data_IF_255598710792
#
_entry.id   IF_255598710792
#
_cell.length_a   1.000
_cell.length_b   1.000
_cell.length_c   1.000
_cell.angle_alpha   90.00
_cell.angle_beta   90.00
_cell.angle_gamma   90.00
#
_symmetry.space_group_name_H-M   'P 1'
#
loop_
_entity.id
_entity.type
_entity.pdbx_description
1 polymer ?
#
# COMPACT_ATOMS: atom_id res chain seq x y z
N UNK A 1 48.23 0.41 16.32
CA UNK A 1 46.88 -0.23 15.40
C UNK A 1 45.23 0.35 16.46
N UNK A 2 44.63 1.26 15.67
CA UNK A 2 43.20 1.57 16.48
C UNK A 2 42.40 1.32 15.31
N UNK A 3 41.53 0.23 15.03
CA UNK A 3 40.32 -0.44 14.35
C UNK A 3 39.24 0.76 15.16
N UNK A 4 38.91 1.42 14.11
CA UNK A 4 37.30 1.53 13.62
C UNK A 4 36.82 2.62 13.36
N UNK A 5 37.16 3.03 11.82
CA UNK A 5 36.13 3.76 11.37
C UNK A 5 34.55 3.00 10.97
N UNK A 6 34.12 3.65 11.96
CA UNK A 6 32.67 3.35 11.89
C UNK A 6 32.49 3.96 10.39
N UNK A 7 32.01 2.90 9.23
CA UNK A 7 31.60 3.28 7.41
C UNK A 7 30.07 4.02 8.64
N UNK A 8 29.99 5.13 7.82
CA UNK A 8 28.87 6.34 7.80
C UNK A 8 27.82 5.26 6.58
N UNK A 9 26.79 4.62 7.34
CA UNK A 9 25.85 4.48 6.51
C UNK A 9 25.14 5.39 6.15
N UNK A 10 25.52 6.25 4.79
CA UNK A 10 24.49 6.95 3.95
C UNK A 10 23.48 5.62 3.04
N UNK A 11 22.95 5.20 4.14
CA UNK A 11 21.68 4.00 3.82
C UNK A 11 20.56 5.41 3.72
N UNK A 12 20.20 5.34 2.24
CA UNK A 12 18.99 5.95 2.16
C UNK A 12 18.74 7.39 2.56
N UNK A 13 19.92 8.26 2.06
CA UNK A 13 19.87 9.40 1.79
C UNK A 13 17.97 9.73 1.27
N UNK A 14 17.24 10.58 2.27
CA UNK A 14 15.90 11.14 2.25
C UNK A 14 15.33 11.37 0.64
N UNK A 15 15.06 10.68 -0.31
CA UNK A 15 14.55 10.82 -1.58
C UNK A 15 13.05 11.83 -1.03
N UNK A 16 13.67 13.79 -0.88
CA UNK A 16 12.49 14.16 -0.67
C UNK A 16 11.57 14.33 -2.09
N UNK A 17 10.70 13.41 -2.16
CA UNK A 17 9.38 13.68 -2.90
C UNK A 17 8.71 13.69 -2.37
N UNK A 18 8.51 14.92 -2.00
CA UNK A 18 6.64 15.65 -1.02
C UNK A 18 6.20 15.45 -2.56
N UNK A 19 5.61 14.60 -2.71
CA UNK A 19 4.60 14.15 -3.52
C UNK A 19 3.82 13.76 -2.18
N UNK A 20 2.91 14.64 -1.96
CA UNK A 20 1.81 14.72 -0.91
C UNK A 20 0.37 14.33 -1.76
N UNK A 21 0.29 12.72 -1.29
CA UNK A 21 -0.86 12.08 -1.57
C UNK A 21 -2.20 12.38 -0.73
N UNK A 22 -3.05 12.28 -1.17
CA UNK A 22 -4.10 12.71 -0.26
C UNK A 22 -4.29 11.84 0.85
N UNK A 23 -4.28 12.01 2.06
CA UNK A 23 -4.46 10.90 2.90
C UNK A 23 -3.00 9.88 2.97
N UNK A 24 -2.33 9.95 2.49
CA UNK A 24 -0.93 9.37 2.43
C UNK A 24 0.00 9.64 2.80
N UNK A 25 0.63 9.63 4.02
CA UNK A 25 1.63 10.35 4.87
C UNK A 25 3.14 9.81 4.53
N UNK A 26 3.04 8.43 4.56
CA UNK A 26 3.98 7.20 4.68
C UNK A 26 4.17 6.91 2.20
N UNK A 27 5.61 6.35 2.08
CA UNK A 27 5.70 5.89 0.99
C UNK A 27 5.30 4.59 1.20
N UNK A 28 5.66 3.48 2.44
CA UNK A 28 5.13 2.24 2.58
C UNK A 28 3.84 2.35 3.14
N UNK A 29 3.08 3.01 3.33
CA UNK A 29 1.68 3.32 3.33
C UNK A 29 1.40 3.49 1.83
N UNK A 30 1.63 4.43 0.90
CA UNK A 30 1.27 3.93 -0.78
C UNK A 30 1.57 2.93 -1.15
N UNK A 31 2.66 1.94 -1.00
CA UNK A 31 3.00 0.52 -1.59
C UNK A 31 1.57 -0.40 -0.82
N UNK A 32 1.56 -0.32 0.07
CA UNK A 32 0.52 -1.54 0.82
C UNK A 32 -1.07 -1.11 0.35
N UNK A 33 -1.27 0.05 0.46
CA UNK A 33 -2.82 0.71 -0.10
C UNK A 33 -2.73 0.35 -1.82
N UNK A 34 -1.98 0.73 -2.36
CA UNK A 34 -1.69 0.29 -3.74
C UNK A 34 -1.59 -1.31 -3.85
N UNK A 35 -1.01 -2.20 -3.47
CA UNK A 35 -0.81 -3.31 -3.44
C UNK A 35 -1.94 -4.01 -3.01
N UNK A 36 -3.10 -4.03 -2.22
CA UNK A 36 -4.06 -4.36 -1.66
C UNK A 36 -5.07 -4.24 -2.87
N UNK A 37 -4.92 -2.81 -2.72
CA UNK A 37 -5.99 -2.25 -4.29
C UNK A 37 -5.63 -3.10 -5.76
N UNK A 38 -4.33 -3.23 -6.05
CA UNK A 38 -4.19 -4.11 -6.97
C UNK A 38 -4.71 -6.05 -7.00
N UNK A 39 -4.49 -6.36 -5.76
CA UNK A 39 -5.39 -7.70 -5.46
C UNK A 39 -6.82 -7.42 -5.87
N UNK A 40 -7.79 -6.35 -5.64
CA UNK A 40 -8.94 -6.24 -5.42
C UNK A 40 -9.37 -6.15 -7.26
N UNK A 41 -8.58 -5.43 -7.96
CA UNK A 41 -8.50 -5.56 -9.24
C UNK A 41 -7.83 -6.66 -10.28
N UNK A 42 -7.06 -7.31 -9.59
CA UNK A 42 -6.72 -8.90 -10.16
C UNK A 42 -8.33 -9.63 -9.78
N UNK A 43 -8.70 -9.91 -8.77
CA UNK A 43 -10.05 -10.54 -8.50
C UNK A 43 -11.37 -10.01 -9.40
N UNK A 44 -11.22 -8.80 -9.92
CA UNK A 44 -12.22 -8.34 -11.22
C UNK A 44 -12.48 -7.14 -10.74
N UNK A 45 -12.21 -6.64 -9.68
CA UNK A 45 -13.02 -5.01 -8.78
C UNK A 45 -13.19 -3.98 -10.10
N UNK A 46 -14.28 -3.35 -10.58
CA UNK A 46 -13.71 -2.01 -11.66
C UNK A 46 -12.52 -1.00 -10.90
N UNK A 47 -12.32 -0.77 -12.16
CA UNK A 47 -11.20 0.32 -11.76
C UNK A 47 -11.73 1.61 -11.39
N UNK A 48 -11.58 2.43 -10.65
CA UNK A 48 -12.14 3.64 -10.42
C UNK A 48 -11.89 5.15 -11.37
N UNK A 49 -10.19 5.03 -12.12
CA UNK A 49 -10.08 5.66 -13.25
C UNK A 49 -10.60 5.25 -14.47
N UNK A 50 -10.68 5.42 -15.28
CA UNK A 50 -10.35 5.06 -17.02
C UNK A 50 -9.00 4.72 -17.62
N UNK A 51 -8.77 3.46 -17.30
CA UNK A 51 -7.83 2.49 -17.66
C UNK A 51 -8.48 1.93 -19.05
N UNK A 52 -7.44 1.86 -20.46
CA UNK A 52 -7.43 1.41 -21.20
C UNK A 52 -7.01 0.11 -21.01
N UNK A 53 -7.95 -0.88 -21.13
CA UNK A 53 -7.85 -2.16 -20.73
C UNK A 53 -6.97 -2.98 -20.91
N UNK A 54 -6.38 -2.94 -22.27
CA UNK A 54 -5.16 -3.31 -23.57
C UNK A 54 -3.37 -2.75 -22.97
N UNK A 55 -3.90 -1.78 -22.13
CA UNK A 55 -2.22 -0.53 -21.55
C UNK A 55 -2.24 -0.61 -20.33
N UNK A 56 -3.13 -0.66 -19.46
CA UNK A 56 -2.85 -0.59 -18.16
C UNK A 56 -2.60 -1.78 -17.14
N UNK A 57 -1.48 -1.84 -16.24
CA UNK A 57 -1.62 -3.36 -15.77
C UNK A 57 -2.20 -3.12 -14.13
N UNK A 58 -2.99 -3.64 -13.18
CA UNK A 58 -3.49 -3.41 -12.31
C UNK A 58 -2.77 -2.98 -11.24
N UNK A 59 -1.42 -2.96 -11.73
CA UNK A 59 -0.88 -2.44 -10.59
C UNK A 59 -0.23 -0.88 -10.72
N UNK A 60 -0.12 -0.30 -12.23
CA UNK A 60 -0.23 0.92 -12.41
C UNK A 60 -1.69 1.57 -12.28
N UNK A 61 -2.65 0.52 -12.60
CA UNK A 61 -4.06 1.77 -11.86
C UNK A 61 -4.61 1.70 -10.58
N UNK A 62 -3.80 0.70 -9.79
CA UNK A 62 -4.27 1.31 -8.48
C UNK A 62 -2.95 1.86 -8.01
N UNK A 63 -1.90 2.00 -8.59
CA UNK A 63 -0.96 3.37 -7.83
C UNK A 63 -1.57 4.35 -8.27
N UNK A 64 -1.98 5.18 -9.60
CA UNK A 64 -2.80 5.67 -9.84
C UNK A 64 -4.18 6.33 -9.12
N UNK A 65 -5.08 5.49 -9.34
CA UNK A 65 -5.69 5.87 -8.13
C UNK A 65 -5.50 5.99 -6.53
N UNK A 66 -4.65 5.45 -5.95
CA UNK A 66 -4.11 5.77 -4.66
C UNK A 66 -3.58 7.28 -4.57
N UNK A 67 -2.77 7.26 -5.46
CA UNK A 67 -2.33 9.21 -5.69
C UNK A 67 -2.99 10.00 -5.48
N UNK A 68 -4.24 9.77 -6.09
CA UNK A 68 -5.48 10.20 -6.77
C UNK A 68 -6.26 10.41 -5.56
N UNK A 69 -6.28 9.50 -4.44
CA UNK A 69 -6.96 9.10 -3.43
C UNK A 69 -8.52 9.28 -3.54
N UNK A 70 -8.28 8.19 -4.80
CA UNK A 70 -10.04 7.85 -5.23
C UNK A 70 -10.02 6.25 -4.38
N UNK A 71 -9.21 5.14 -3.46
CA UNK A 71 -9.13 4.22 -3.03
C UNK A 71 -8.84 4.71 -0.94
N UNK A 72 -10.80 4.66 -0.58
CA UNK A 72 -10.47 4.59 0.65
C UNK A 72 -10.05 3.34 1.55
N UNK A 73 -9.69 4.37 2.75
CA UNK A 73 -8.72 3.22 3.57
C UNK A 73 -8.84 3.97 4.82
N UNK A 74 -8.95 2.78 5.73
CA UNK A 74 -8.89 3.20 7.42
C UNK A 74 -7.85 2.53 8.20
N UNK A 75 -7.29 3.83 8.82
CA UNK A 75 -5.84 3.53 9.62
C UNK A 75 -6.34 2.81 10.94
N UNK A 76 -6.07 1.37 11.55
CA UNK A 76 -6.20 0.70 12.65
C UNK A 76 -5.21 1.20 13.51
N UNK A 77 -5.69 1.77 14.47
CA UNK A 77 -4.89 2.39 15.87
C UNK A 77 -5.13 1.72 17.09
N UNK A 78 -4.19 1.13 17.69
CA UNK A 78 -4.39 -0.22 18.62
C UNK A 78 -5.27 -0.02 19.35
N UNK A 79 -6.24 1.06 19.33
CA UNK A 79 -7.22 1.06 20.21
C UNK A 79 -8.87 -0.11 19.51
N UNK A 80 -8.67 -0.43 18.59
CA UNK A 80 -9.39 -0.95 17.80
C UNK A 80 -8.35 -2.39 17.18
N UNK A 81 -7.88 -3.60 18.05
CA UNK A 81 -8.11 -5.11 17.92
C UNK A 81 -9.16 -5.33 18.61
N UNK A 82 -10.20 -5.67 18.03
CA UNK A 82 -11.40 -6.68 18.65
C UNK A 82 -12.51 -7.30 17.49
N UNK A 83 -12.53 -7.16 16.02
CA UNK A 83 -13.67 -7.21 15.62
C UNK A 83 -12.82 -8.11 13.86
N UNK A 84 -12.72 -8.74 14.29
CA UNK A 84 -12.27 -9.57 12.64
C UNK A 84 -11.55 -11.59 13.27
N UNK A 85 -12.37 -12.03 13.77
CA UNK A 85 -11.98 -13.61 13.90
C UNK A 85 -12.81 -14.21 12.65
N UNK A 86 -11.70 -14.59 11.84
CA UNK A 86 -12.17 -15.23 10.90
C UNK A 86 -12.21 -16.39 11.41
N UNK A 87 -13.55 -16.86 11.77
CA UNK A 87 -14.15 -17.98 12.08
C UNK A 87 -14.46 -19.19 11.04
N UNK A 88 -13.39 -19.50 10.60
CA UNK A 88 -13.09 -20.61 9.74
C UNK A 88 -13.83 -21.77 10.64
N UNK A 89 -14.88 -21.70 10.10
CA UNK A 89 -16.00 -22.89 10.41
C UNK A 89 -15.25 -24.52 9.69
N UNK A 90 -14.61 -24.94 10.91
CA UNK A 90 -14.46 -26.62 10.59
C UNK A 90 -15.90 -27.26 10.46
N UNK A 91 -15.79 -27.37 9.12
CA UNK A 91 -16.92 -28.07 9.02
C UNK A 91 -16.71 -29.70 8.50
N UNK A 92 -16.27 -30.51 9.49
CA UNK A 92 -16.62 -32.18 9.30
C UNK A 92 -17.90 -32.18 9.63
N UNK A 93 -18.23 -33.12 8.54
CA UNK A 93 -19.81 -33.66 8.96
C UNK A 93 -20.30 -34.48 7.81
#
# INVERSE_FOLDING_TARGET
>A
MSRTDQSAHEGFSHISNEEQWPGIDSRYRLIVVAALRSKQLLRGARPRIDADPLKRRNTSIALEEVKRGLVPFTLITEDQESDGHDEEADAEG
#
